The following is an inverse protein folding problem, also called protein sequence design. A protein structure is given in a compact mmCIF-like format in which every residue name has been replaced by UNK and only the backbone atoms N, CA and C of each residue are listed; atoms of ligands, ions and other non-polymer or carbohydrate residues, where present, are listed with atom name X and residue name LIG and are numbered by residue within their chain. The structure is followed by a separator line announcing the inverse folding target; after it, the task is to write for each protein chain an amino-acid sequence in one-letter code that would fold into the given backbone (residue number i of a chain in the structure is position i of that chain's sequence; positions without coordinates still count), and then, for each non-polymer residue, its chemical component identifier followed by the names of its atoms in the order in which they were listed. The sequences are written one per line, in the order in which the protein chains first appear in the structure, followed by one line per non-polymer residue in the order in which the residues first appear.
data_IF_459459322027
#
_entry.id   IF_459459322027
#
_cell.length_a   1.000
_cell.length_b   1.000
_cell.length_c   1.000
_cell.angle_alpha   90.00
_cell.angle_beta   90.00
_cell.angle_gamma   90.00
#
_symmetry.space_group_name_H-M   'P 1'
#
loop_
_entity.id
_entity.type
_entity.pdbx_description
1 polymer ?
#
# COMPACT_ATOMS: atom_id res chain seq x y z
N UNK A 1 -17.05 6.68 5.73
CA UNK A 1 -18.68 6.62 6.53
C UNK A 1 -19.35 5.58 6.28
N UNK A 2 -18.76 4.42 7.63
CA UNK A 2 -19.89 3.33 7.15
C UNK A 2 -19.92 2.95 8.60
N UNK A 3 -20.98 2.41 9.12
CA UNK A 3 -22.00 1.65 10.20
C UNK A 3 -21.50 2.71 12.11
N UNK A 4 -21.07 3.89 11.98
CA UNK A 4 -21.12 4.70 13.21
C UNK A 4 -22.23 4.43 13.73
N UNK A 5 -22.33 3.83 14.73
CA UNK A 5 -23.29 3.45 15.98
C UNK A 5 -23.77 5.16 16.31
N UNK A 6 -24.61 6.08 16.58
CA UNK A 6 -25.05 6.83 17.38
C UNK A 6 -25.22 6.63 18.42
N UNK A 7 -23.81 6.78 19.63
CA UNK A 7 -23.93 6.48 20.92
C UNK A 7 -23.86 8.27 21.33
N UNK A 8 -24.81 7.72 22.47
CA UNK A 8 -24.86 9.75 23.39
C UNK A 8 -23.74 9.84 24.54
N UNK A 9 -22.51 9.84 24.24
CA UNK A 9 -21.51 10.40 25.02
C UNK A 9 -21.63 11.54 25.61
N UNK A 10 -21.26 11.67 26.59
CA UNK A 10 -21.07 12.99 27.88
C UNK A 10 -20.46 14.50 27.12
N UNK A 11 -20.95 15.67 27.15
CA UNK A 11 -20.18 16.60 26.78
C UNK A 11 -18.77 16.68 26.53
N UNK A 12 -18.59 16.38 28.16
CA UNK A 12 -16.71 16.19 28.26
C UNK A 12 -16.04 15.07 27.58
N UNK A 13 -16.46 13.89 27.69
CA UNK A 13 -15.88 12.95 26.76
C UNK A 13 -15.74 12.89 25.23
N UNK A 14 -16.75 14.27 24.39
CA UNK A 14 -17.03 14.71 23.82
C UNK A 14 -15.70 16.13 22.73
N UNK A 15 -15.60 16.77 23.99
CA UNK A 15 -14.52 17.36 23.83
C UNK A 15 -13.00 16.89 24.41
N UNK A 16 -12.82 16.21 25.00
CA UNK A 16 -11.79 15.27 25.22
C UNK A 16 -11.25 14.61 23.76
N UNK A 17 -12.04 13.63 23.42
CA UNK A 17 -12.01 13.30 21.80
C UNK A 17 -11.62 13.96 20.81
N UNK A 18 -12.45 15.25 20.95
CA UNK A 18 -12.05 15.90 19.78
C UNK A 18 -10.43 16.89 20.10
N UNK A 19 -10.29 17.20 21.19
CA UNK A 19 -9.11 17.39 21.35
C UNK A 19 -7.81 16.82 20.88
N UNK A 20 -8.21 15.48 21.17
CA UNK A 20 -7.15 14.19 20.70
C UNK A 20 -6.98 14.27 19.22
N UNK A 21 -8.62 14.17 18.70
CA UNK A 21 -8.56 13.88 16.72
C UNK A 21 -7.95 15.35 16.39
N UNK A 22 -8.24 16.32 16.73
CA UNK A 22 -7.05 17.86 16.57
C UNK A 22 -5.68 17.63 16.63
N UNK A 23 -5.03 17.07 17.77
CA UNK A 23 -3.55 16.76 18.25
C UNK A 23 -2.87 15.61 16.58
N UNK A 24 -3.80 14.63 16.43
CA UNK A 24 -4.04 13.54 15.51
C UNK A 24 -3.30 14.21 14.13
N UNK A 25 -4.77 15.43 13.94
CA UNK A 25 -4.67 15.42 12.86
C UNK A 25 -3.65 16.77 12.20
N UNK A 26 -2.92 17.40 13.57
CA UNK A 26 -2.20 18.47 13.22
C UNK A 26 -0.41 17.57 13.16
N UNK A 27 -0.63 17.00 13.72
CA UNK A 27 0.77 15.92 13.72
C UNK A 27 0.69 15.43 12.13
N UNK A 28 -0.12 14.65 12.00
CA UNK A 28 -0.92 13.94 10.26
C UNK A 28 -0.70 15.06 9.15
N UNK A 29 -1.00 16.85 9.50
CA UNK A 29 -0.90 17.58 8.38
C UNK A 29 0.76 17.47 8.46
N UNK A 30 1.29 18.02 9.21
CA UNK A 30 2.44 18.33 9.58
C UNK A 30 3.79 17.40 8.98
N UNK A 31 3.15 15.63 9.15
CA UNK A 31 3.93 14.73 8.30
C UNK A 31 4.09 15.02 7.14
N UNK A 32 2.43 15.29 6.49
CA UNK A 32 2.50 15.13 5.06
C UNK A 32 3.26 16.37 4.15
N UNK A 33 2.80 17.42 4.86
CA UNK A 33 3.98 18.81 4.59
C UNK A 33 5.49 18.16 4.43
N UNK A 34 6.00 17.84 5.45
CA UNK A 34 7.55 17.20 5.32
C UNK A 34 7.91 16.44 3.74
N UNK A 35 6.53 15.34 4.39
CA UNK A 35 7.06 14.48 3.07
C UNK A 35 7.10 15.78 1.81
N UNK A 36 5.92 15.86 1.54
CA UNK A 36 5.81 16.92 -0.05
C UNK A 36 6.46 17.87 0.08
N UNK A 37 7.38 18.77 0.67
CA UNK A 37 8.25 19.83 0.51
C UNK A 37 9.66 18.72 0.66
N UNK A 38 9.78 17.61 0.77
CA UNK A 38 10.97 17.10 0.81
C UNK A 38 11.14 15.81 -0.45
N UNK A 39 10.03 15.94 -0.85
CA UNK A 39 9.95 15.75 -2.44
C UNK A 39 11.06 16.05 -3.46
N UNK A 40 11.90 15.07 -4.02
CA UNK A 40 12.54 15.77 -5.32
C UNK A 40 12.48 14.89 -6.37
N UNK A 41 12.60 15.01 -7.66
CA UNK A 41 12.69 14.31 -8.84
C UNK A 41 13.66 12.85 -8.86
N UNK A 42 14.84 13.46 -8.69
CA UNK A 42 15.57 12.44 -8.43
C UNK A 42 16.47 11.63 -7.75
N UNK A 43 15.75 12.40 -6.50
CA UNK A 43 15.81 11.65 -5.56
C UNK A 43 15.31 11.61 -3.98
N UNK A 44 15.56 10.82 -3.11
CA UNK A 44 14.24 10.68 -2.08
C UNK A 44 15.08 10.96 -0.61
N UNK A 45 14.64 11.50 0.35
CA UNK A 45 15.15 11.24 1.64
C UNK A 45 14.14 10.10 2.41
N UNK A 46 15.71 9.45 3.36
CA UNK A 46 14.96 8.11 4.19
C UNK A 46 14.32 8.83 5.00
N UNK A 47 14.19 9.26 5.75
CA UNK A 47 13.47 9.87 6.55
C UNK A 47 11.68 10.15 6.15
N UNK A 48 12.15 10.71 5.00
CA UNK A 48 10.17 10.99 4.58
C UNK A 48 9.79 9.61 4.05
N UNK A 49 10.60 8.59 4.03
CA UNK A 49 10.38 7.55 3.06
C UNK A 49 9.65 6.59 4.46
N UNK A 50 10.52 6.55 5.61
CA UNK A 50 10.06 5.77 6.30
C UNK A 50 8.65 6.79 7.03
N UNK A 51 8.52 7.88 7.65
CA UNK A 51 7.60 8.20 8.35
C UNK A 51 6.37 8.14 7.46
N UNK A 52 6.22 8.06 5.42
CA UNK A 52 5.36 7.86 4.56
C UNK A 52 4.68 6.23 4.95
N UNK A 53 5.45 5.55 5.35
CA UNK A 53 5.00 4.03 5.80
C UNK A 53 4.33 4.55 7.15
N UNK A 54 4.69 4.95 8.12
CA UNK A 54 3.92 5.39 9.07
C UNK A 54 2.33 6.18 9.62
N UNK A 55 2.44 6.52 8.34
CA UNK A 55 1.47 7.17 8.24
C UNK A 55 0.13 6.57 7.34
N UNK A 56 1.03 5.96 5.90
CA UNK A 56 0.37 4.96 5.14
C UNK A 56 -0.94 3.73 6.30
N UNK A 57 -0.13 3.41 7.06
CA UNK A 57 -0.53 2.43 8.43
C UNK A 57 -1.85 2.77 8.96
N UNK A 58 -1.71 4.25 9.53
CA UNK A 58 -2.59 4.62 10.20
C UNK A 58 -3.79 5.01 9.29
N UNK A 59 -3.68 5.47 7.93
CA UNK A 59 -5.07 5.61 7.02
C UNK A 59 -4.28 5.36 5.75
N UNK A 60 -4.75 4.61 5.15
CA UNK A 60 -3.98 3.70 3.82
C UNK A 60 -4.88 4.25 2.79
N UNK A 61 -5.60 5.02 2.39
CA UNK A 61 -6.60 5.78 1.54
C UNK A 61 -5.85 7.36 0.99
N UNK A 62 -4.71 7.55 1.28
CA UNK A 62 -3.56 8.62 1.34
C UNK A 62 -3.06 8.59 -0.25
N UNK A 63 -3.93 8.54 -0.98
CA UNK A 63 -2.73 7.89 -2.41
C UNK A 63 -1.56 8.98 -3.38
N UNK A 64 -2.01 10.19 -2.49
CA UNK A 64 -0.43 11.01 -2.96
C UNK A 64 1.06 9.90 -2.14
N UNK A 65 0.84 9.59 -0.46
CA UNK A 65 2.03 8.77 -0.73
C UNK A 65 2.06 7.11 -0.93
N UNK A 66 1.01 6.79 -1.38
CA UNK A 66 1.62 5.80 -2.22
C UNK A 66 2.40 6.19 -3.68
N UNK A 67 1.53 7.35 -4.51
CA UNK A 67 2.56 7.62 -5.77
C UNK A 67 3.91 8.15 -5.04
N UNK A 68 4.41 8.54 -3.98
CA UNK A 68 5.40 9.21 -3.58
C UNK A 68 6.47 7.76 -3.26
N UNK A 69 6.00 7.17 -2.93
CA UNK A 69 6.54 5.54 -2.45
C UNK A 69 6.75 5.03 -4.02
N UNK A 70 5.66 4.64 -4.88
CA UNK A 70 6.47 4.34 -5.77
C UNK A 70 7.54 4.91 -6.85
N UNK A 71 7.06 6.38 -7.06
CA UNK A 71 8.62 6.89 -7.29
C UNK A 71 9.96 6.65 -6.24
N UNK A 72 9.81 6.56 -5.45
CA UNK A 72 11.14 6.12 -4.42
C UNK A 72 11.71 4.50 -4.89
N UNK A 73 10.52 3.54 -5.24
CA UNK A 73 10.61 2.19 -5.77
C UNK A 73 11.52 2.64 -7.23
N UNK A 74 10.81 3.57 -8.22
CA UNK A 74 11.15 3.59 -9.34
C UNK A 74 12.67 4.16 -9.29
N UNK A 75 12.80 5.23 -8.90
CA UNK A 75 14.64 5.42 -8.46
C UNK A 75 15.14 4.44 -8.21
N UNK A 76 14.93 3.68 -7.14
CA UNK A 76 15.95 2.24 -6.74
C UNK A 76 15.96 1.50 -7.91
N UNK A 77 14.81 0.79 -8.73
CA UNK A 77 14.99 0.22 -9.76
C UNK A 77 15.80 0.79 -10.69
N UNK A 78 15.59 1.63 -11.22
CA UNK A 78 16.65 2.26 -12.24
C UNK A 78 18.20 2.36 -11.66
N UNK A 79 18.47 2.39 -10.54
CA UNK A 79 19.97 2.36 -9.78
C UNK A 79 19.99 1.14 -9.31
N UNK A 80 19.68 0.11 -9.54
CA UNK A 80 19.63 -1.16 -9.56
C UNK A 80 20.48 -1.83 -10.81
N UNK A 81 19.89 -1.30 -11.99
CA UNK A 81 20.06 -1.99 -13.54
C UNK A 81 21.59 -1.55 -13.55
N UNK A 82 22.62 -0.91 -12.96
CA UNK A 82 23.90 -0.41 -13.16
C UNK A 82 24.44 -1.60 -11.43
N UNK A 83 23.99 -1.54 -10.97
CA UNK A 83 24.79 -2.58 -10.01
C UNK A 83 24.43 -4.09 -9.88
N UNK A 84 23.96 -4.40 -10.62
CA UNK A 84 23.82 -5.85 -11.37
C UNK A 84 22.95 -6.58 -10.17
N UNK A 85 23.65 -7.84 -9.65
CA UNK A 85 22.98 -8.96 -8.96
C UNK A 85 22.83 -8.23 -7.27
N UNK A 86 24.09 -7.20 -7.00
CA UNK A 86 24.00 -6.91 -5.38
C UNK A 86 22.75 -5.61 -5.77
N UNK A 87 22.20 -5.04 -6.53
CA UNK A 87 20.89 -4.17 -6.74
C UNK A 87 19.99 -4.67 -6.88
N UNK A 88 19.75 -5.73 -7.68
CA UNK A 88 18.75 -6.74 -7.67
C UNK A 88 18.12 -7.44 -6.14
N UNK A 89 18.97 -7.73 -5.43
CA UNK A 89 18.77 -8.40 -3.70
C UNK A 89 18.03 -7.18 -3.04
N UNK A 90 18.83 -6.08 -2.90
CA UNK A 90 18.20 -4.67 -2.28
C UNK A 90 16.74 -4.35 -2.85
N UNK A 91 16.66 -4.13 -4.20
CA UNK A 91 15.36 -4.04 -4.93
C UNK A 91 14.10 -5.34 -4.38
N UNK A 92 14.21 -6.18 -4.38
CA UNK A 92 13.55 -7.55 -3.76
C UNK A 92 13.77 -7.24 -2.28
N UNK A 93 14.38 -6.88 -1.76
CA UNK A 93 14.12 -6.15 0.02
C UNK A 93 13.43 -5.73 0.26
N UNK A 94 13.34 -4.58 -0.82
CA UNK A 94 12.55 -3.43 -1.00
C UNK A 94 11.16 -3.53 -0.70
N UNK A 95 10.86 -4.25 -2.44
CA UNK A 95 9.49 -4.79 -2.41
C UNK A 95 8.73 -5.27 -1.66
N UNK A 96 9.59 -6.53 -0.87
CA UNK A 96 9.03 -7.36 0.24
C UNK A 96 8.80 -6.66 1.81
N UNK A 97 9.35 -5.43 1.62
CA UNK A 97 8.94 -4.45 2.89
C UNK A 97 7.91 -3.85 2.46
N UNK A 98 7.71 -3.40 1.07
CA UNK A 98 6.23 -2.71 0.57
C UNK A 98 5.41 -4.09 0.71
N UNK A 99 5.53 -5.48 0.45
CA UNK A 99 4.23 -6.03 0.86
C UNK A 99 3.90 -6.04 1.93
N UNK A 100 5.12 -6.17 2.99
CA UNK A 100 4.75 -6.03 4.17
C UNK A 100 4.17 -5.00 4.63
N UNK A 101 4.47 -3.80 4.53
CA UNK A 101 3.27 -2.62 4.33
C UNK A 101 1.98 -2.74 4.17
N UNK A 102 1.89 -3.28 2.78
CA UNK A 102 0.35 -3.22 2.51
C UNK A 102 -0.49 -3.90 3.15
N UNK A 103 0.15 -4.89 3.53
CA UNK A 103 -0.49 -6.15 4.51
C UNK A 103 -1.12 -5.47 5.99
N UNK A 104 0.11 -4.82 6.62
CA UNK A 104 -0.50 -3.73 7.50
C UNK A 104 -1.32 -2.96 7.66
N UNK A 105 -1.31 -2.01 5.91
CA UNK A 105 -2.80 -1.21 5.46
C UNK A 105 -3.92 -1.84 5.61
N UNK A 106 -3.73 -3.01 4.94
CA UNK A 106 -5.07 -4.02 4.31
C UNK A 106 -5.12 -4.10 6.28
N UNK A 107 -4.77 -4.80 7.24
CA UNK A 107 -5.25 -4.82 8.43
C UNK A 107 -6.20 -3.68 9.03
N UNK A 108 -5.69 -2.23 8.99
CA UNK A 108 -6.18 -1.36 9.47
C UNK A 108 -7.61 -1.28 8.27
N UNK A 109 -7.34 -1.20 7.31
CA UNK A 109 -8.84 -0.74 6.41
C UNK A 109 -8.65 -1.73 4.33
N UNK A 110 -9.13 -2.72 5.30
CA UNK A 110 -9.30 -3.99 4.29
C UNK A 110 -10.15 -3.51 2.84
N UNK A 111 -10.79 -2.98 2.93
CA UNK A 111 -11.25 -2.01 1.63
C UNK A 111 -10.57 -0.96 0.83
N UNK A 112 -9.37 -0.51 1.59
CA UNK A 112 -8.64 0.46 1.04
C UNK A 112 -7.96 0.05 -0.33
N UNK A 113 -8.47 0.79 -1.19
CA UNK A 113 -8.28 0.54 -2.57
C UNK A 113 -6.42 1.16 -2.80
N UNK A 114 -6.63 2.24 -2.31
CA UNK A 114 -4.96 2.27 -2.33
C UNK A 114 -3.62 1.41 -1.55
N UNK A 115 -4.20 0.21 -0.96
CA UNK A 115 -2.72 -0.40 -0.43
C UNK A 115 -3.54 -1.80 -1.66
N UNK A 116 -4.62 -2.28 -1.78
CA UNK A 116 -4.31 -3.30 -2.95
C UNK A 116 -3.99 -2.92 -3.94
N UNK A 117 -4.13 -2.03 -4.56
CA UNK A 117 -3.58 -1.12 -5.64
C UNK A 117 -2.33 -1.18 -5.75
N UNK A 118 -1.73 -0.34 -4.91
CA UNK A 118 -0.02 -0.22 -4.34
C UNK A 118 0.64 -1.52 -4.84
N UNK A 119 -0.10 -3.08 -4.09
CA UNK A 119 0.47 -3.82 -3.46
C UNK A 119 0.36 -4.81 -4.91
N UNK A 120 -0.64 -4.83 -5.85
CA UNK A 120 -0.69 -5.50 -7.37
C UNK A 120 0.37 -4.42 -8.22
N UNK A 121 0.82 -3.74 -7.98
CA UNK A 121 1.64 -2.40 -8.60
C UNK A 121 3.17 -3.22 -8.04
N UNK A 122 3.46 -3.26 -6.65
CA UNK A 122 4.34 -3.46 -6.17
C UNK A 122 4.97 -5.26 -6.93
N UNK A 123 3.57 -6.42 -6.57
CA UNK A 123 4.06 -7.61 -7.63
C UNK A 123 4.04 -7.60 -8.63
N UNK A 124 3.94 -6.73 -9.73
CA UNK A 124 4.27 -6.50 -11.01
C UNK A 124 6.01 -5.99 -11.30
N UNK A 125 6.06 -5.10 -9.85
CA UNK A 125 7.55 -4.60 -10.27
C UNK A 125 8.82 -5.53 -9.73
N UNK A 126 8.32 -6.94 -9.08
CA UNK A 126 8.93 -7.95 -8.42
C UNK A 126 9.87 -8.40 -9.01
N UNK A 127 11.61 -8.58 -9.44
CA UNK A 127 11.90 -9.58 -9.44
C UNK A 127 11.31 -10.97 -9.93
N UNK A 128 11.10 -12.00 -8.44
CA UNK A 128 10.85 -13.02 -8.34
C UNK A 128 9.29 -13.01 -6.83
N UNK A 129 8.52 -12.83 -7.52
CA UNK A 129 6.78 -12.73 -6.81
C UNK A 129 6.87 -14.06 -6.24
N UNK A 130 6.12 -14.09 -5.12
CA UNK A 130 5.66 -15.12 -4.53
C UNK A 130 4.33 -15.32 -4.47
N UNK A 131 3.91 -15.58 -5.90
CA UNK A 131 2.13 -16.08 -6.21
C UNK A 131 1.41 -16.75 -5.22
N UNK A 132 1.98 -17.80 -4.76
CA UNK A 132 1.20 -18.91 -3.72
C UNK A 132 1.07 -18.03 -2.55
N UNK A 133 1.69 -16.89 -2.14
CA UNK A 133 1.50 -16.37 -0.67
C UNK A 133 0.66 -15.31 -0.86
N UNK A 134 0.92 -14.91 -2.24
CA UNK A 134 -0.64 -13.48 -2.64
C UNK A 134 -1.77 -14.60 -2.72
N UNK A 135 -1.62 -15.07 -3.26
CA UNK A 135 -3.13 -16.20 -3.27
C UNK A 135 -3.46 -16.44 -2.15
N UNK A 136 -2.68 -17.34 -1.18
CA UNK A 136 -3.70 -17.89 0.12
C UNK A 136 -3.73 -16.27 1.19
N UNK A 137 -3.19 -15.34 1.06
CA UNK A 137 -3.68 -13.59 1.18
C UNK A 137 -4.97 -13.61 0.93
N UNK A 138 -5.58 -13.18 -0.71
CA UNK A 138 -6.59 -13.04 -1.09
C UNK A 138 -7.76 -13.80 -0.48
N UNK A 139 -7.48 -15.35 -0.13
CA UNK A 139 -8.32 -16.22 0.11
C UNK A 139 -8.69 -16.25 1.55
N UNK A 140 -7.68 -15.39 2.48
CA UNK A 140 -7.87 -15.00 4.21
C UNK A 140 -8.74 -13.79 3.73
N UNK A 141 -8.47 -12.61 3.10
CA UNK A 141 -8.99 -11.64 3.03
C UNK A 141 -10.58 -11.98 2.65
N UNK A 142 -10.79 -12.70 1.40
CA UNK A 142 -12.18 -13.18 1.19
C UNK A 142 -13.25 -14.15 1.93
N UNK A 143 -12.36 -14.55 2.90
CA UNK A 143 -12.58 -15.72 4.13
C UNK A 143 -13.52 -14.29 5.05
N UNK A 144 -12.57 -13.53 5.57
CA UNK A 144 -13.03 -12.84 6.60
C UNK A 144 -14.42 -11.39 6.12
N UNK A 145 -14.32 -11.42 4.54
CA UNK A 145 -15.40 -10.46 3.78
C UNK A 145 -15.79 -11.23 2.91
N UNK A 146 -16.33 -11.64 2.15
CA UNK A 146 -16.98 -12.70 1.55
C UNK A 146 -17.65 -11.05 0.46
N UNK A 147 -17.52 -10.21 0.74
CA UNK A 147 -17.91 -9.20 -0.24
C UNK A 147 -17.23 -8.13 -0.51
N UNK A 148 -15.92 -8.11 0.23
CA UNK A 148 -14.16 -7.55 -0.01
C UNK A 148 -13.88 -7.40 -1.49
N UNK A 149 -14.67 -8.33 -2.27
CA UNK A 149 -14.35 -8.70 -3.91
C UNK A 149 -14.12 -7.48 -4.63
N UNK A 150 -14.70 -5.82 -4.03
CA UNK A 150 -14.11 -4.90 -5.03
C UNK A 150 -12.49 -4.56 -4.53
N UNK A 151 -12.00 -5.00 -3.62
CA UNK A 151 -10.42 -4.65 -3.38
C UNK A 151 -9.68 -5.89 -3.96
N UNK A 152 -9.65 -7.24 -3.72
CA UNK A 152 -9.59 -8.23 -4.29
C UNK A 152 -9.73 -8.80 -5.52
N UNK A 153 -11.01 -8.54 -6.27
CA UNK A 153 -11.27 -8.73 -7.42
C UNK A 153 -10.84 -7.18 -8.12
N UNK A 154 -11.17 -5.95 -8.26
CA UNK A 154 -11.07 -4.64 -8.58
C UNK A 154 -9.29 -5.01 -9.52
N UNK A 155 -8.73 -5.11 -8.39
CA UNK A 155 -6.75 -4.89 -8.76
C UNK A 155 -6.63 -6.61 -9.69
N UNK A 156 -7.17 -7.47 -8.89
CA UNK A 156 -6.60 -8.70 -9.75
C UNK A 156 -7.79 -9.10 -10.94
N UNK A 157 -8.90 -8.33 -11.24
CA UNK A 157 -9.51 -9.15 -12.34
C UNK A 157 -9.30 -8.21 -13.83
N UNK A 158 -8.15 -7.08 -13.81
CA UNK A 158 -7.79 -6.66 -14.72
C UNK A 158 -6.71 -7.77 -15.46
N UNK A 159 -6.44 -8.89 -14.36
CA UNK A 159 -5.90 -10.25 -15.21
C UNK A 159 -7.08 -11.09 -15.63
N UNK A 160 -7.95 -10.65 -15.65
CA UNK A 160 -8.99 -11.84 -16.84
C UNK A 160 -8.49 -11.00 -18.27
N UNK A 161 -7.86 -9.80 -18.50
CA UNK A 161 -7.26 -9.90 -19.71
C UNK A 161 -5.85 -10.42 -20.40
N UNK A 162 -5.56 -10.11 -18.57
CA UNK A 162 -3.92 -11.05 -18.69
C UNK A 162 -3.62 -12.60 -18.76
N UNK A 163 -4.48 -13.13 -17.49
CA UNK A 163 -4.18 -14.80 -16.94
C UNK A 163 -4.82 -15.71 -18.43
N UNK A 164 -5.86 -14.61 -19.37
CA UNK A 164 -5.93 -15.62 -20.50
C UNK A 164 -4.96 -15.49 -21.63
N UNK A 165 -3.93 -14.82 -21.45
CA UNK A 165 -2.87 -14.86 -22.51
C UNK A 165 -1.85 -15.93 -21.86
N UNK A 166 -1.72 -15.54 -20.37
CA UNK A 166 -0.52 -16.70 -19.75
C UNK A 166 -1.03 -18.03 -19.93
N UNK A 167 -2.62 -18.31 -19.68
CA UNK A 167 -2.27 -19.95 -19.67
C UNK A 167 -2.85 -20.02 -21.07
N UNK A 168 -3.03 -19.21 -22.04
CA UNK A 168 -3.43 -19.72 -23.50
C UNK A 168 -1.87 -20.08 -24.36
N UNK A 169 -0.92 -18.97 -23.93
CA UNK A 169 0.75 -19.43 -24.66
C UNK A 169 1.15 -20.70 -23.88
N UNK A 170 0.61 -21.17 -22.31
CA UNK A 170 0.93 -22.68 -22.10
C UNK A 170 0.50 -23.53 -22.89
N UNK A 171 -0.91 -23.71 -23.06
CA UNK A 171 -1.89 -24.36 -23.60
C UNK A 171 -1.64 -24.45 -25.38
N UNK A 172 -0.91 -23.64 -25.94
CA UNK A 172 -0.68 -23.83 -27.27
C UNK A 172 0.71 -23.67 -27.45
N UNK A 173 1.36 -25.28 -27.05
CA UNK A 173 2.62 -25.46 -28.38
C UNK A 173 1.74 -26.01 -29.28
#
# INVERSE_FOLDING_TARGET
MHGRLKVRTSEEQKALKEKEQQKKLAAYQAGIQKILSGRKKDSYDSECFALSAQLLIANPDIYTLWNYRKEVILIEKEACEENGTEGEEKLIKLLEAELKLTEQSLLANPKSYGSWHHRYWSMMNHPNPNWANEFNLCTKYLNMDDRNCKGVISVYCDLSIFAWNVVFINCVA
#
